data_IF_347052438300
#
_entry.id   IF_347052438300
#
_cell.length_a   1.000
_cell.length_b   1.000
_cell.length_c   1.000
_cell.angle_alpha   90.00
_cell.angle_beta   90.00
_cell.angle_gamma   90.00
#
_symmetry.space_group_name_H-M   'P 1'
#
loop_
_entity.id
_entity.type
_entity.pdbx_description
1 polymer ?
#
# COMPACT_ATOMS: atom_id res chain seq x y z
N UNK A 1 19.34 28.02 12.56
CA UNK A 1 18.79 26.79 12.37
C UNK A 1 19.06 25.86 13.32
N UNK A 2 18.56 25.51 14.35
CA UNK A 2 18.08 25.13 15.33
C UNK A 2 18.67 22.78 14.53
N UNK A 3 19.60 22.41 15.01
CA UNK A 3 19.98 21.29 14.61
C UNK A 3 18.65 20.40 14.67
N UNK A 4 17.69 19.65 14.06
CA UNK A 4 16.57 18.92 14.15
C UNK A 4 17.55 17.56 15.06
N UNK A 5 16.81 16.82 16.19
CA UNK A 5 17.20 15.93 16.79
C UNK A 5 17.83 14.51 15.73
N UNK A 6 18.58 14.59 15.51
CA UNK A 6 18.64 13.31 14.60
C UNK A 6 18.70 11.63 15.05
N UNK A 7 18.56 11.74 16.33
CA UNK A 7 18.32 10.36 17.67
C UNK A 7 16.94 9.85 17.23
N UNK A 8 16.10 10.71 16.77
CA UNK A 8 14.47 9.84 16.36
C UNK A 8 14.32 10.54 14.68
N UNK A 9 15.04 9.77 14.13
CA UNK A 9 14.55 10.16 12.93
C UNK A 9 12.77 10.38 12.03
N UNK A 10 12.38 11.06 11.32
CA UNK A 10 11.05 10.38 10.38
C UNK A 10 11.21 8.96 9.81
N UNK A 11 9.99 8.58 9.64
CA UNK A 11 10.05 7.60 8.94
C UNK A 11 8.66 7.00 8.12
N UNK A 12 9.17 6.84 6.59
CA UNK A 12 7.84 6.82 5.65
C UNK A 12 8.35 5.56 5.14
N UNK A 13 6.92 4.73 5.51
CA UNK A 13 6.68 3.39 5.16
C UNK A 13 5.70 3.25 4.09
N UNK A 14 6.22 2.94 3.17
CA UNK A 14 5.34 2.58 1.63
C UNK A 14 4.78 0.40 1.81
N UNK A 15 3.85 0.78 1.63
CA UNK A 15 3.43 -0.78 1.84
C UNK A 15 2.52 -0.93 -0.04
N UNK A 16 3.32 -1.58 -0.40
CA UNK A 16 2.63 -2.48 -1.77
C UNK A 16 1.84 -3.60 -1.96
N UNK A 17 0.59 -3.73 -2.61
CA UNK A 17 -0.23 -4.87 -2.21
C UNK A 17 0.15 -5.84 -3.62
N UNK A 18 0.11 -7.06 -3.26
CA UNK A 18 0.26 -8.17 -4.22
C UNK A 18 1.48 -7.90 -5.44
N UNK A 19 2.55 -7.04 -4.76
CA UNK A 19 3.89 -7.02 -5.69
C UNK A 19 4.85 -8.59 -5.71
N UNK A 20 4.93 -8.51 -6.84
CA UNK A 20 5.45 -9.71 -7.18
C UNK A 20 7.07 -9.24 -7.17
N UNK A 21 7.84 -9.70 -6.49
CA UNK A 21 9.29 -9.59 -5.92
C UNK A 21 10.72 -9.67 -7.39
N UNK A 22 9.93 -10.14 -8.57
CA UNK A 22 10.42 -9.61 -9.49
C UNK A 22 9.87 -8.71 -10.36
N UNK A 23 9.28 -7.54 -9.79
CA UNK A 23 8.60 -6.70 -10.39
C UNK A 23 9.52 -5.51 -10.23
N UNK A 24 10.98 -5.81 -10.62
CA UNK A 24 11.58 -4.08 -10.27
C UNK A 24 12.63 -4.39 -11.04
N UNK A 25 12.78 -3.07 -11.77
CA UNK A 25 14.36 -3.11 -12.20
C UNK A 25 15.32 -3.44 -11.49
N UNK A 26 15.71 -3.27 -10.15
CA UNK A 26 16.80 -3.63 -9.16
C UNK A 26 16.51 -5.29 -9.15
N UNK A 27 15.26 -6.12 -9.32
CA UNK A 27 15.42 -7.61 -9.65
C UNK A 27 15.55 -7.90 -10.48
N UNK A 28 15.83 -6.95 -11.75
CA UNK A 28 15.95 -7.98 -12.98
C UNK A 28 15.23 -8.24 -14.02
N UNK A 29 13.87 -7.06 -13.37
CA UNK A 29 13.28 -6.97 -14.73
C UNK A 29 13.26 -6.30 -15.66
N UNK A 30 13.53 -6.24 -16.92
CA UNK A 30 13.90 -5.23 -18.32
C UNK A 30 12.71 -4.44 -18.67
N UNK A 31 11.64 -5.10 -18.36
CA UNK A 31 10.26 -4.26 -18.85
C UNK A 31 9.86 -3.09 -18.68
N UNK A 32 9.25 -3.58 -17.10
CA UNK A 32 8.88 -2.76 -16.19
C UNK A 32 9.62 -1.45 -15.71
N UNK A 33 8.87 -0.26 -15.50
CA UNK A 33 9.38 0.81 -15.35
C UNK A 33 9.63 1.90 -14.08
N UNK A 34 10.56 1.44 -13.49
CA UNK A 34 10.49 1.60 -11.85
C UNK A 34 11.87 2.27 -11.17
N UNK A 35 11.94 3.30 -11.93
CA UNK A 35 13.52 4.43 -11.78
C UNK A 35 13.50 4.76 -10.06
N UNK A 36 12.45 4.90 -9.31
CA UNK A 36 12.37 5.04 -8.54
C UNK A 36 12.55 4.00 -6.57
N UNK A 37 12.10 3.20 -7.71
CA UNK A 37 12.58 1.74 -6.58
C UNK A 37 14.10 1.34 -7.02
N UNK A 38 14.21 1.48 -7.77
CA UNK A 38 15.45 1.39 -8.41
C UNK A 38 16.44 2.46 -7.52
N UNK A 39 16.15 3.35 -7.54
CA UNK A 39 17.13 4.52 -7.03
C UNK A 39 17.22 4.37 -5.19
N UNK A 40 16.03 3.45 -4.52
CA UNK A 40 15.93 3.29 -3.31
C UNK A 40 16.85 2.11 -3.29
N UNK A 41 16.79 0.73 -4.48
CA UNK A 41 17.45 -0.22 -3.85
C UNK A 41 19.17 0.41 -4.15
N UNK A 42 19.45 1.51 -5.21
CA UNK A 42 20.62 1.72 -4.77
C UNK A 42 21.40 2.42 -3.78
N UNK A 43 20.79 2.99 -3.31
CA UNK A 43 20.88 4.23 -2.54
C UNK A 43 20.61 3.59 -0.44
N UNK A 44 19.54 2.24 -0.55
CA UNK A 44 19.25 1.73 0.92
C UNK A 44 20.19 0.46 0.47
N UNK A 45 19.08 -0.30 1.43
CA UNK A 45 19.69 -1.92 1.78
C UNK A 45 18.25 -2.50 1.31
N UNK A 46 18.08 -3.68 0.18
CA UNK A 46 17.81 -4.93 -0.63
C UNK A 46 18.12 -5.51 0.54
N UNK A 47 16.63 -6.32 1.05
CA UNK A 47 16.56 -7.58 1.38
C UNK A 47 16.02 -8.47 0.80
N UNK A 48 17.44 -9.41 0.06
CA UNK A 48 16.65 -10.91 -0.64
C UNK A 48 16.03 -12.03 -0.52
N UNK A 49 15.75 -11.81 0.85
CA UNK A 49 15.30 -12.91 1.76
C UNK A 49 14.38 -12.23 2.82
N UNK A 50 13.39 -11.75 2.46
CA UNK A 50 12.24 -11.23 3.17
C UNK A 50 11.08 -11.78 2.81
N UNK A 51 10.02 -12.45 4.12
CA UNK A 51 9.41 -13.21 3.56
C UNK A 51 7.76 -12.57 4.63
N UNK A 52 6.76 -12.32 4.41
CA UNK A 52 5.31 -12.04 4.86
C UNK A 52 5.27 -13.70 5.94
N UNK A 53 4.60 -13.32 6.36
CA UNK A 53 4.30 -14.37 7.39
C UNK A 53 3.15 -15.39 7.07
N UNK A 54 2.00 -14.64 6.42
CA UNK A 54 1.28 -15.26 5.40
C UNK A 54 0.64 -14.12 4.46
N UNK A 55 0.83 -15.12 2.79
CA UNK A 55 1.05 -13.99 1.56
C UNK A 55 -0.70 -13.76 1.51
N UNK A 56 -1.55 -13.30 2.36
CA UNK A 56 -2.68 -12.68 1.81
C UNK A 56 -2.82 -11.23 2.79
N UNK A 57 -3.62 -10.08 2.55
CA UNK A 57 -3.74 -9.17 2.97
C UNK A 57 -3.40 -8.69 4.51
N UNK A 58 -4.94 -9.08 4.64
CA UNK A 58 -5.18 -8.81 6.29
C UNK A 58 -4.27 -9.66 7.26
N UNK A 59 -4.23 -10.72 7.33
CA UNK A 59 -3.27 -11.57 7.82
C UNK A 59 -1.77 -11.04 7.56
N UNK A 60 -1.37 -10.92 6.94
CA UNK A 60 0.24 -10.16 6.77
C UNK A 60 -0.05 -8.21 7.02
N UNK A 61 -0.70 -7.55 6.94
CA UNK A 61 -0.71 -6.25 7.56
C UNK A 61 -0.81 -6.62 9.01
N UNK A 62 -1.55 -7.42 9.74
CA UNK A 62 -1.80 -7.38 11.08
C UNK A 62 -0.57 -8.44 11.96
N UNK A 63 0.32 -8.67 10.85
CA UNK A 63 1.29 -9.46 11.22
C UNK A 63 2.58 -8.45 11.33
N UNK A 64 2.53 -7.35 9.83
CA UNK A 64 3.49 -6.20 10.11
C UNK A 64 3.04 -5.53 11.18
N UNK A 65 2.29 -4.96 11.35
CA UNK A 65 1.34 -4.02 12.42
C UNK A 65 1.64 -4.08 14.00
N UNK A 66 1.62 -5.72 14.03
CA UNK A 66 1.95 -6.37 15.60
C UNK A 66 3.00 -6.75 15.71
N UNK A 67 3.71 -7.29 14.61
CA UNK A 67 5.09 -8.06 14.88
C UNK A 67 5.05 -9.85 15.37
N UNK A 68 3.24 -9.78 15.04
CA UNK A 68 2.79 -11.41 15.52
C UNK A 68 2.34 -12.38 14.36
N UNK A 69 2.42 -13.71 14.77
CA UNK A 69 2.09 -14.51 13.48
C UNK A 69 0.80 -14.62 13.46
N UNK A 70 -0.56 -15.12 12.22
CA UNK A 70 -1.63 -15.31 12.39
C UNK A 70 -2.55 -15.90 13.68
N UNK A 71 -1.58 -17.12 14.05
CA UNK A 71 -2.16 -17.74 14.90
C UNK A 71 -1.98 -16.93 16.57
N UNK A 72 -1.17 -16.04 16.63
CA UNK A 72 -1.06 -14.86 17.62
C UNK A 72 -2.04 -14.13 17.55
N UNK A 73 -2.33 -13.27 16.46
CA UNK A 73 -3.21 -12.05 16.29
C UNK A 73 -4.44 -12.23 15.71
N UNK A 74 -4.88 -13.92 15.48
CA UNK A 74 -6.49 -14.09 15.29
C UNK A 74 -6.54 -14.08 14.02
N UNK A 75 -5.85 -12.66 13.18
CA UNK A 75 -6.54 -12.55 11.81
C UNK A 75 -5.89 -13.98 10.80
N UNK A 76 -6.65 -14.82 10.42
CA UNK A 76 -6.08 -16.17 9.94
C UNK A 76 -6.38 -16.10 7.97
N UNK A 77 -7.56 -15.06 7.93
CA UNK A 77 -7.94 -14.66 6.22
C UNK A 77 -7.89 -13.37 6.40
N UNK A 78 -8.18 -13.34 4.72
CA UNK A 78 -8.81 -12.09 4.61
C UNK A 78 -9.94 -11.17 4.50
N UNK A 79 -9.95 -10.20 5.62
CA UNK A 79 -11.37 -9.71 5.64
C UNK A 79 -12.14 -9.08 4.44
N UNK A 80 -12.95 -10.07 4.21
CA UNK A 80 -14.17 -10.44 2.94
C UNK A 80 -14.89 -9.10 2.87
N UNK A 81 -15.18 -8.55 3.52
CA UNK A 81 -16.05 -7.08 3.16
C UNK A 81 -15.57 -6.12 3.63
N UNK A 82 -15.09 -4.75 2.93
CA UNK A 82 -14.83 -3.66 3.84
C UNK A 82 -15.95 -2.97 4.53
N UNK A 83 -15.83 -2.28 5.10
CA UNK A 83 -16.49 -1.95 6.48
C UNK A 83 -17.81 -1.20 6.14
N UNK A 84 -18.46 -1.39 4.96
CA UNK A 84 -19.83 -0.26 4.29
C UNK A 84 -20.64 -1.41 4.32
N UNK A 85 -20.50 -2.50 4.36
CA UNK A 85 -21.65 -3.82 4.60
C UNK A 85 -22.53 -3.92 5.60
N UNK A 86 -20.94 -3.41 6.91
CA UNK A 86 -20.99 -4.09 8.26
C UNK A 86 -21.58 -5.23 8.34
N UNK A 87 -22.26 -6.22 7.32
CA UNK A 87 -22.74 -7.38 7.49
C UNK A 87 -21.50 -8.60 8.39
N UNK A 88 -20.39 -8.00 8.08
CA UNK A 88 -18.98 -9.21 8.03
C UNK A 88 -18.14 -8.59 8.95
N UNK A 89 -18.42 -7.67 9.45
CA UNK A 89 -17.07 -6.37 9.89
C UNK A 89 -17.76 -6.28 11.62
N UNK A 90 -19.10 -6.65 11.69
CA UNK A 90 -20.40 -5.86 12.76
C UNK A 90 -19.78 -7.37 13.75
N UNK A 91 -19.38 -7.30 14.79
CA UNK A 91 -19.39 -7.94 15.79
C UNK A 91 -20.96 -8.39 16.23
N UNK A 92 -21.32 -9.58 16.93
CA UNK A 92 -22.59 -10.17 17.69
C UNK A 92 -23.79 -8.65 17.74
N UNK A 93 -22.85 -7.24 18.63
CA UNK A 93 -23.89 -6.16 19.07
C UNK A 93 -24.16 -6.02 17.57
N UNK A 94 -24.12 -5.78 16.47
CA UNK A 94 -23.92 -4.90 15.06
C UNK A 94 -22.70 -3.74 15.03
N UNK A 95 -22.10 -3.73 15.59
CA UNK A 95 -20.61 -2.99 15.92
C UNK A 95 -20.29 -3.48 15.24
N UNK A 96 -18.47 -2.33 14.22
CA UNK A 96 -17.50 -2.59 13.39
C UNK A 96 -16.81 -3.33 14.33
N UNK A 97 -16.13 -4.35 13.27
CA UNK A 97 -14.92 -5.25 14.07
C UNK A 97 -13.60 -4.34 14.43
N UNK A 98 -12.98 -4.03 15.24
CA UNK A 98 -11.72 -3.90 15.37
C UNK A 98 -10.68 -5.30 15.60
N UNK A 99 -10.25 -5.60 14.48
CA UNK A 99 -9.41 -6.96 14.84
C UNK A 99 -8.20 -6.59 15.67
N UNK A 100 -7.86 -5.71 15.73
CA UNK A 100 -6.44 -6.03 16.66
C UNK A 100 -7.06 -5.12 17.84
N UNK A 101 -8.00 -4.93 18.48
CA UNK A 101 -8.64 -4.77 19.65
C UNK A 101 -7.50 -5.00 20.44
N UNK A 102 -7.24 -4.27 21.65
CA UNK A 102 -6.00 -4.56 23.11
C UNK A 102 -5.29 -5.47 22.53
N UNK A 103 -4.57 -5.09 20.89
CA UNK A 103 -2.85 -5.56 20.78
C UNK A 103 -2.23 -4.20 20.46
N UNK A 104 -1.01 -4.29 21.11
CA UNK A 104 -0.36 -3.42 20.99
C UNK A 104 0.32 -3.36 19.37
N UNK A 105 0.58 -2.47 18.45
CA UNK A 105 0.98 -2.34 16.99
C UNK A 105 2.35 -1.60 17.04
N UNK A 106 3.56 -1.58 16.56
CA UNK A 106 4.17 -0.50 16.19
C UNK A 106 4.65 0.74 15.77
N UNK A 107 3.37 0.92 15.59
CA UNK A 107 2.59 3.01 15.27
C UNK A 107 2.26 2.91 16.75
N UNK A 108 1.58 2.23 17.67
CA UNK A 108 0.92 2.58 18.80
C UNK A 108 2.29 2.86 19.90
N UNK A 109 3.29 2.39 19.87
CA UNK A 109 4.71 2.44 20.08
C UNK A 109 5.52 4.17 19.88
N UNK A 110 5.11 4.01 18.70
CA UNK A 110 5.89 5.32 18.37
C UNK A 110 4.63 6.63 18.55
N UNK A 111 3.62 6.67 18.54
CA UNK A 111 2.62 7.31 18.87
C UNK A 111 2.89 7.57 20.56
N UNK A 112 3.13 7.21 21.13
CA UNK A 112 3.53 7.14 22.93
C UNK A 112 4.93 7.50 22.95
N UNK A 113 5.72 7.62 21.89
CA UNK A 113 7.08 7.78 21.94
C UNK A 113 7.45 9.28 21.08
N UNK A 114 6.23 9.86 21.35
CA UNK A 114 6.19 11.20 20.53
C UNK A 114 6.14 11.43 19.12
N UNK A 115 5.66 10.31 18.16
CA UNK A 115 5.85 10.13 16.79
C UNK A 115 4.35 10.96 16.56
N UNK A 116 4.05 11.79 15.49
CA UNK A 116 2.80 12.30 14.94
C UNK A 116 2.65 11.25 14.00
N UNK A 117 1.62 10.62 14.20
CA UNK A 117 1.09 9.12 13.36
C UNK A 117 0.41 9.01 11.89
N UNK A 118 0.78 9.07 10.65
CA UNK A 118 -0.53 8.96 9.96
C UNK A 118 -0.56 8.02 8.91
N UNK A 119 -1.36 7.60 8.22
CA UNK A 119 -2.24 6.51 7.53
C UNK A 119 -2.67 7.73 5.92
N UNK A 120 -2.19 6.86 5.00
CA UNK A 120 -2.63 7.10 3.36
C UNK A 120 -2.60 6.03 3.09
N UNK A 121 -4.15 5.51 2.64
CA UNK A 121 -4.10 4.16 2.12
C UNK A 121 -4.99 2.65 2.40
N UNK A 122 -4.89 1.88 2.49
CA UNK A 122 -5.54 0.71 2.45
C UNK A 122 -5.07 0.43 3.82
N UNK A 123 -6.12 0.11 4.60
CA UNK A 123 -6.15 -0.30 6.12
C UNK A 123 -6.14 -2.15 5.90
N UNK A 124 -7.22 -2.40 5.79
CA UNK A 124 -8.39 -3.39 5.49
C UNK A 124 -7.62 -4.93 6.92
N UNK A 125 -8.05 -3.70 7.83
CA UNK A 125 -8.06 -4.76 9.54
C UNK A 125 -9.02 -4.50 10.17
N UNK A 126 -10.40 -4.66 9.86
CA UNK A 126 -11.51 -4.01 9.81
C UNK A 126 -11.84 -2.71 10.18
N UNK A 127 -12.70 -2.47 11.39
CA UNK A 127 -12.58 -0.47 10.88
C UNK A 127 -12.10 -0.06 10.39
N UNK A 128 -12.72 0.69 9.05
CA UNK A 128 -11.49 1.86 8.56
C UNK A 128 -12.57 3.37 8.84
N UNK A 129 -13.49 3.26 9.90
CA UNK A 129 -14.42 4.62 9.81
C UNK A 129 -13.59 5.36 11.04
N UNK A 130 -12.54 4.26 11.74
CA UNK A 130 -12.06 5.35 12.55
C UNK A 130 -10.81 5.37 12.97
N UNK A 131 -9.63 6.27 13.29
CA UNK A 131 -8.33 5.87 13.28
C UNK A 131 -8.26 4.56 14.34
N UNK A 132 -6.90 4.13 14.43
CA UNK A 132 -6.91 2.71 15.66
C UNK A 132 -5.07 2.96 15.13
N UNK A 133 -4.53 2.53 16.56
CA UNK A 133 -2.76 2.05 16.69
C UNK A 133 -2.32 2.85 16.80
N UNK A 134 -2.67 4.34 17.47
CA UNK A 134 -2.00 5.68 17.28
C UNK A 134 -1.68 6.37 16.10
N UNK A 135 -2.53 6.13 14.82
CA UNK A 135 -2.51 6.85 13.72
C UNK A 135 -3.52 8.17 14.45
N UNK A 136 -3.59 9.29 13.92
CA UNK A 136 -3.58 10.71 13.81
C UNK A 136 -4.19 11.44 12.78
N UNK A 137 -3.34 11.48 11.63
CA UNK A 137 -3.68 11.75 10.27
C UNK A 137 -4.80 9.67 9.35
N UNK A 138 -5.52 10.13 9.69
CA UNK A 138 -6.34 8.96 8.67
C UNK A 138 -7.24 9.14 7.46
N UNK A 139 -6.39 8.95 6.31
CA UNK A 139 -7.08 8.87 4.84
C UNK A 139 -7.31 7.32 4.48
N UNK A 140 -8.51 6.87 4.31
CA UNK A 140 -8.49 5.16 4.01
C UNK A 140 -9.18 4.61 3.02
N UNK A 141 -8.40 3.70 2.49
CA UNK A 141 -9.55 2.85 1.46
C UNK A 141 -10.65 2.11 2.20
N UNK A 142 -12.11 2.41 1.80
CA UNK A 142 -12.72 1.69 3.09
C UNK A 142 -13.03 -0.15 3.07
N UNK A 143 -12.83 -0.33 1.61
CA UNK A 143 -12.01 -1.87 1.33
C UNK A 143 -10.97 -2.70 1.48
N UNK A 144 -10.48 -3.73 1.23
CA UNK A 144 -9.36 -4.11 1.20
C UNK A 144 -8.65 -4.27 -0.18
N UNK A 145 -9.51 -3.76 -1.35
CA UNK A 145 -8.85 -4.05 -2.94
C UNK A 145 -9.63 -2.66 -3.88
N UNK A 146 -9.32 -2.54 -4.59
CA UNK A 146 -9.64 -1.57 -6.36
C UNK A 146 -11.62 -1.37 -5.89
N UNK A 147 -12.23 -0.51 -6.53
CA UNK A 147 -11.38 0.31 -8.34
C UNK A 147 -10.41 1.09 -7.49
N UNK A 148 -9.83 1.74 -8.85
CA UNK A 148 -8.27 2.33 -8.92
C UNK A 148 -9.01 4.11 -9.30
N UNK A 149 -10.35 4.02 -9.60
CA UNK A 149 -11.08 5.35 -10.12
C UNK A 149 -12.94 4.84 -9.31
N UNK A 150 -12.93 5.92 -8.62
CA UNK A 150 -14.36 6.03 -8.30
C UNK A 150 -14.14 5.15 -7.16
N UNK A 151 -13.14 5.40 -6.10
CA UNK A 151 -12.46 4.34 -4.72
C UNK A 151 -13.18 4.99 -3.73
N UNK A 152 -14.30 4.05 -3.22
CA UNK A 152 -14.83 4.61 -1.90
C UNK A 152 -13.84 4.55 -0.87
N UNK A 153 -13.54 5.94 0.00
CA UNK A 153 -12.66 6.17 1.05
C UNK A 153 -13.25 6.69 2.24
N UNK A 154 -12.46 6.64 2.89
CA UNK A 154 -12.91 7.25 4.38
C UNK A 154 -11.76 8.45 4.53
N UNK A 155 -12.29 9.50 5.09
CA UNK A 155 -11.50 10.64 5.90
C UNK A 155 -12.22 11.10 7.18
N UNK A 156 -11.81 11.53 8.19
CA UNK A 156 -12.47 12.72 9.51
C UNK A 156 -13.29 13.13 9.32
N UNK A 157 -13.85 13.14 7.89
CA UNK A 157 -15.53 13.98 7.69
C UNK A 157 -16.33 12.38 7.17
N UNK A 158 -16.00 11.00 7.15
CA UNK A 158 -16.91 10.49 6.75
C UNK A 158 -16.38 9.66 5.94
N UNK A 159 -17.74 8.79 4.71
CA UNK A 159 -17.31 8.26 3.82
C UNK A 159 -17.92 8.60 2.48
N UNK A 160 -16.61 9.32 1.55
CA UNK A 160 -17.00 9.36 -0.27
C UNK A 160 -16.25 9.08 -1.37
N UNK A 161 -16.51 9.06 -2.13
CA UNK A 161 -16.07 8.47 -3.49
C UNK A 161 -15.16 9.07 -3.67
N UNK A 162 -14.22 8.51 -4.43
CA UNK A 162 -12.92 9.61 -5.50
C UNK A 162 -12.93 9.24 -6.33
N UNK A 163 -12.89 10.36 -7.53
CA UNK A 163 -13.05 9.68 -8.44
C UNK A 163 -11.54 10.18 -9.48
N UNK A 164 -10.57 10.27 -8.76
CA UNK A 164 -9.69 10.19 -9.60
C UNK A 164 -8.82 8.97 -9.30
N UNK A 165 -7.51 9.12 -9.64
CA UNK A 165 -6.46 7.61 -9.66
C UNK A 165 -6.02 7.54 -8.55
N UNK A 166 -6.31 6.25 -7.87
CA UNK A 166 -6.40 6.14 -6.21
C UNK A 166 -5.32 6.11 -6.02
N UNK A 167 -3.80 5.76 -6.85
CA UNK A 167 -2.69 5.97 -6.28
C UNK A 167 -2.23 6.94 -6.44
N UNK A 168 -2.72 7.95 -6.90
CA UNK A 168 -2.54 9.57 -7.19
C UNK A 168 -2.79 9.90 -5.95
N UNK A 169 -4.04 9.90 -5.05
CA UNK A 169 -4.44 10.47 -4.27
C UNK A 169 -4.56 10.10 -2.92
N UNK A 170 -3.54 8.71 -2.86
CA UNK A 170 -2.64 8.25 -1.22
C UNK A 170 -1.56 8.86 -1.19
N UNK A 171 -0.67 9.19 -2.61
CA UNK A 171 0.16 10.10 -2.94
C UNK A 171 0.03 11.80 -2.30
N UNK A 172 -1.40 12.14 -3.04
CA UNK A 172 -1.09 13.80 -2.19
C UNK A 172 -1.89 13.59 -1.01
N UNK A 173 -2.55 12.55 -0.40
CA UNK A 173 -2.75 12.62 1.15
C UNK A 173 -1.28 12.14 1.86
N UNK A 174 -0.57 11.78 1.35
CA UNK A 174 1.05 11.75 2.29
C UNK A 174 1.75 13.19 2.33
N UNK A 175 1.71 13.66 0.84
CA UNK A 175 2.41 15.21 0.57
C UNK A 175 1.50 15.82 1.41
N UNK A 176 0.30 16.09 2.25
CA UNK A 176 -0.36 16.49 2.64
C UNK A 176 -0.15 16.28 4.06
N UNK A 177 -0.06 15.25 4.58
CA UNK A 177 0.58 14.99 5.53
C UNK A 177 1.64 15.76 6.05
N UNK A 178 3.00 15.26 4.74
CA UNK A 178 3.93 15.88 5.09
C UNK A 178 4.27 17.20 5.12
N UNK A 179 3.82 18.17 4.48
CA UNK A 179 3.67 19.23 4.46
C UNK A 179 2.88 20.02 6.20
N UNK A 180 1.87 19.57 6.21
CA UNK A 180 1.95 19.59 7.87
C UNK A 180 3.11 19.62 8.96
N UNK A 181 3.48 18.04 8.92
CA UNK A 181 4.18 17.85 10.04
C UNK A 181 5.59 18.61 9.60
N UNK A 182 5.66 18.86 8.36
CA UNK A 182 7.31 20.15 8.15
C UNK A 182 7.58 21.03 8.84
N UNK A 183 5.96 21.90 9.60
CA UNK A 183 5.87 23.23 10.17
C UNK A 183 6.59 23.03 11.49
N UNK A 184 7.02 21.75 12.29
CA UNK A 184 7.04 21.44 13.37
C UNK A 184 8.61 20.76 13.51
N UNK A 185 9.59 21.35 13.48
CA UNK A 185 10.99 20.93 13.63
C UNK A 185 11.63 19.70 14.60
N UNK A 186 10.70 19.69 16.13
CA UNK A 186 10.56 18.72 17.11
C UNK A 186 9.81 17.57 17.08
N UNK A 187 9.14 17.55 16.70
CA UNK A 187 8.40 16.82 16.58
C UNK A 187 8.22 14.99 15.20
N UNK A 188 8.95 13.92 15.35
CA UNK A 188 9.41 13.32 14.24
C UNK A 188 7.86 12.87 13.61
N UNK A 189 7.90 12.43 12.80
CA UNK A 189 6.62 11.29 12.21
C UNK A 189 6.73 10.15 11.53
N UNK A 190 5.90 9.46 11.75
CA UNK A 190 5.49 8.54 10.83
C UNK A 190 4.43 8.46 9.70
N UNK A 191 4.93 7.81 8.88
CA UNK A 191 3.81 8.06 7.44
C UNK A 191 3.92 6.46 7.06
N UNK A 192 2.10 6.03 7.28
CA UNK A 192 2.23 4.78 6.18
C UNK A 192 1.35 5.31 4.90
N UNK A 193 1.93 4.67 3.71
CA UNK A 193 1.83 5.06 2.42
C UNK A 193 1.34 3.59 2.40
N UNK A 194 0.19 3.11 2.06
CA UNK A 194 -0.30 1.67 1.75
C UNK A 194 -0.96 1.82 0.46
N UNK A 195 -0.46 1.59 -0.47
CA UNK A 195 -1.02 1.29 -1.49
C UNK A 195 -1.74 0.36 -1.89
N UNK A 196 -3.16 0.48 -2.85
CA UNK A 196 -3.64 -0.68 -2.89
C UNK A 196 -3.16 -1.37 -4.56
N UNK A 197 -2.22 -0.55 -5.09
CA UNK A 197 -1.37 -0.93 -6.32
C UNK A 197 -0.50 -1.82 -5.58
N UNK A 198 -0.17 -3.09 -6.66
CA UNK A 198 -0.87 -3.25 -8.09
C UNK A 198 -1.74 -4.42 -8.14
N UNK A 199 -2.49 -4.39 -6.62
CA UNK A 199 -3.80 -5.29 -7.13
C UNK A 199 -4.67 -5.65 -7.64
N UNK A 200 -5.40 -6.20 -8.05
CA UNK A 200 -6.47 -6.36 -8.82
C UNK A 200 -8.00 -5.01 -8.30
N UNK A 201 -8.21 -4.25 -9.41
CA UNK A 201 -8.37 -4.77 -11.08
C UNK A 201 -7.27 -3.97 -11.91
N UNK A 202 -7.27 -5.30 -13.34
CA UNK A 202 -5.99 -4.95 -14.00
C UNK A 202 -6.34 -4.47 -15.17
N UNK A 203 -7.91 -4.21 -15.79
CA UNK A 203 -8.76 -3.94 -16.68
C UNK A 203 -8.49 -2.55 -17.34
N UNK A 204 -8.33 -2.24 -18.67
CA UNK A 204 -7.95 -1.13 -19.10
C UNK A 204 -8.65 0.59 -18.39
N UNK A 205 -9.79 -0.10 -18.05
CA UNK A 205 -10.71 1.05 -17.93
C UNK A 205 -10.25 1.26 -16.36
N UNK A 206 -9.21 0.72 -15.39
CA UNK A 206 -9.36 1.15 -14.15
C UNK A 206 -7.77 1.94 -14.25
N UNK A 207 -6.91 1.87 -15.40
CA UNK A 207 -5.94 2.52 -15.60
C UNK A 207 -5.67 3.50 -16.22
N UNK A 208 -5.00 4.60 -16.11
CA UNK A 208 -4.59 5.65 -17.37
C UNK A 208 -3.71 4.76 -18.83
N UNK A 209 -4.78 5.37 -19.85
CA UNK A 209 -5.20 4.45 -20.80
C UNK A 209 -3.91 4.70 -21.83
N UNK A 210 -3.19 5.49 -21.98
CA UNK A 210 -2.04 5.43 -22.16
C UNK A 210 -0.96 5.12 -22.13
N UNK A 211 -0.51 4.24 -20.43
CA UNK A 211 0.28 3.44 -19.92
C UNK A 211 -0.24 1.93 -20.04
N UNK A 212 -1.25 1.79 -19.94
CA UNK A 212 -2.02 0.60 -20.28
C UNK A 212 -1.50 0.19 -21.38
N UNK A 213 -2.03 0.80 -22.82
CA UNK A 213 -2.05 0.30 -24.20
C UNK A 213 -0.48 0.57 -24.23
N UNK A 214 0.24 1.18 -24.03
CA UNK A 214 1.51 0.66 -23.87
C UNK A 214 2.40 -0.49 -23.91
N UNK A 215 1.78 -0.94 -22.48
CA UNK A 215 2.27 -2.08 -22.38
C UNK A 215 2.13 -3.28 -22.83
N UNK A 216 0.00 -2.98 -23.17
CA UNK A 216 -0.22 -3.96 -23.74
C UNK A 216 -0.12 -4.38 -25.13
N UNK A 217 0.76 -3.18 -26.18
CA UNK A 217 0.51 -3.21 -27.71
C UNK A 217 2.43 -3.77 -27.84
N UNK A 218 3.12 -2.74 -26.72
CA UNK A 218 5.14 -3.14 -26.99
C UNK A 218 5.06 -4.23 -25.98
N UNK A 219 4.63 -4.32 -25.21
CA UNK A 219 5.84 -5.17 -23.64
C UNK A 219 5.77 -6.90 -24.33
N UNK A 220 6.61 -7.23 -24.49
CA UNK A 220 6.75 -9.15 -24.47
C UNK A 220 6.19 -9.87 -23.37
N UNK A 221 6.43 -9.08 -21.60
CA UNK A 221 6.39 -9.74 -20.90
C UNK A 221 7.16 -11.05 -20.71
N UNK A 222 8.26 -10.96 -21.24
CA UNK A 222 9.54 -12.24 -20.95
C UNK A 222 10.21 -12.12 -19.61
N UNK A 223 9.80 -10.88 -18.87
CA UNK A 223 10.47 -11.01 -17.57
C UNK A 223 9.40 -11.71 -16.38
N UNK A 224 8.33 -11.59 -16.95
CA UNK A 224 7.21 -12.76 -16.30
C UNK A 224 8.07 -13.81 -15.92
N UNK A 225 7.80 -14.32 -14.72
CA UNK A 225 8.20 -15.81 -14.46
C UNK A 225 6.71 -16.59 -15.12
N UNK A 226 7.70 -17.62 -16.20
CA UNK A 226 6.84 -18.82 -16.64
C UNK A 226 6.32 -19.77 -15.66
N UNK A 227 5.83 -20.77 -16.31
CA UNK A 227 5.34 -22.17 -15.57
C UNK A 227 4.85 -21.97 -14.31
N UNK A 228 4.85 -21.23 -13.67
CA UNK A 228 3.54 -21.44 -12.15
C UNK A 228 2.22 -21.66 -12.89
N UNK A 229 1.87 -22.96 -12.93
CA UNK A 229 0.75 -23.00 -12.71
C UNK A 229 -0.38 -22.28 -11.54
N UNK A 230 -1.77 -21.32 -11.83
CA UNK A 230 -2.50 -20.94 -10.90
C UNK A 230 -3.09 -21.80 -10.12
N UNK A 231 -2.85 -21.55 -9.03
CA UNK A 231 -3.35 -22.31 -7.69
C UNK A 231 -4.54 -22.65 -7.91
N UNK A 232 -5.20 -23.94 -7.60
CA UNK A 232 -6.50 -24.42 -7.91
C UNK A 232 -7.70 -23.47 -7.39
N UNK A 233 -7.73 -22.67 -6.56
CA UNK A 233 -8.37 -21.97 -6.23
C UNK A 233 -8.75 -20.37 -7.14
N UNK A 234 -8.01 -20.24 -7.71
CA UNK A 234 -7.70 -19.61 -9.03
C UNK A 234 -8.99 -19.78 -9.74
N UNK A 235 -8.47 -21.07 -10.70
CA UNK A 235 -9.35 -21.39 -11.28
C UNK A 235 -10.91 -21.97 -10.96
N UNK A 236 -11.00 -22.02 -9.73
CA UNK A 236 -12.40 -22.33 -9.48
C UNK A 236 -13.42 -21.13 -8.94
N UNK A 237 -12.47 -19.66 -9.10
CA UNK A 237 -13.31 -18.76 -8.88
C UNK A 237 -13.62 -18.15 -10.47
N UNK A 238 -13.17 -19.10 -11.64
CA UNK A 238 -13.64 -18.70 -12.99
C UNK A 238 -12.32 -17.63 -12.66
N UNK A 239 -11.56 -17.04 -12.69
CA UNK A 239 -10.57 -15.84 -13.26
C UNK A 239 -9.82 -16.69 -14.70
N UNK A 240 -10.02 -16.47 -15.92
CA UNK A 240 -9.50 -16.90 -16.84
C UNK A 240 -8.33 -16.31 -17.22
N UNK A 241 -7.53 -17.64 -16.43
CA UNK A 241 -5.90 -17.13 -16.85
C UNK A 241 -5.08 -18.62 -17.73
N UNK A 242 -6.00 -18.66 -18.18
CA UNK A 242 -5.42 -19.67 -19.61
C UNK A 242 -5.22 -19.28 -20.91
N UNK A 243 -5.77 -18.23 -21.71
CA UNK A 243 -6.21 -17.44 -23.00
C UNK A 243 -5.03 -16.12 -22.90
N UNK A 244 -3.38 -16.36 -23.36
CA UNK A 244 -2.79 -15.31 -23.84
C UNK A 244 -2.95 -13.98 -23.78
N UNK A 245 -4.95 -13.89 -24.66
CA UNK A 245 -5.13 -12.31 -24.29
C UNK A 245 -5.33 -11.93 -23.14
N UNK A 246 -6.10 -12.72 -21.82
CA UNK A 246 -6.75 -11.78 -20.36
C UNK A 246 -5.15 -12.27 -19.89
N UNK A 247 -4.34 -12.72 -20.63
CA UNK A 247 -3.18 -12.92 -19.31
C UNK A 247 -2.33 -11.50 -19.92
N UNK A 248 -2.28 -11.38 -20.85
CA UNK A 248 -1.67 -9.94 -21.64
C UNK A 248 -2.46 -8.90 -21.10
N UNK A 249 -3.65 -9.22 -20.78
CA UNK A 249 -4.80 -8.02 -20.69
C UNK A 249 -4.06 -7.40 -18.71
N UNK A 250 -4.30 -8.87 -17.91
CA UNK A 250 -3.99 -8.68 -17.00
C UNK A 250 -2.96 -8.17 -16.52
N UNK A 251 -1.32 -8.48 -17.30
CA UNK A 251 -0.21 -8.16 -16.64
C UNK A 251 -0.21 -6.35 -17.45
N UNK A 252 -0.63 -5.89 -18.43
CA UNK A 252 -0.87 -5.04 -19.32
C UNK A 252 -1.16 -3.76 -17.86
N UNK A 253 -2.55 -4.18 -17.09
CA UNK A 253 -2.78 -3.43 -15.42
C UNK A 253 -1.95 -3.75 -14.67
N UNK A 254 -1.04 -4.47 -14.29
CA UNK A 254 -0.42 -4.87 -12.99
C UNK A 254 0.90 -4.29 -13.63
N UNK A 255 1.43 -4.36 -14.81
CA UNK A 255 2.75 -3.01 -14.68
C UNK A 255 2.47 -1.70 -14.70
N UNK A 256 1.10 -1.16 -15.50
CA UNK A 256 0.71 -0.17 -15.32
C UNK A 256 0.48 0.78 -14.06
N UNK A 257 -0.06 -0.34 -13.15
CA UNK A 257 -0.16 -0.23 -11.71
C UNK A 257 1.38 0.13 -10.87
N UNK A 258 2.34 -0.57 -11.49
CA UNK A 258 3.48 -0.81 -10.42
C UNK A 258 4.31 0.73 -11.34
N UNK A 259 4.34 0.89 -12.81
CA UNK A 259 5.00 1.91 -13.17
C UNK A 259 4.24 3.36 -12.35
N UNK A 260 3.21 3.40 -11.98
CA UNK A 260 2.38 4.60 -11.54
C UNK A 260 2.66 4.56 -10.13
N UNK A 261 3.04 3.71 -9.62
CA UNK A 261 3.07 3.62 -7.97
C UNK A 261 4.59 4.67 -7.91
N UNK A 262 5.35 3.28 -8.72
CA UNK A 262 7.14 4.11 -8.41
C UNK A 262 6.97 5.03 -8.58
N UNK A 263 6.39 5.88 -9.90
CA UNK A 263 6.56 7.88 -9.94
C UNK A 263 5.82 7.97 -8.73
N UNK A 264 4.66 7.40 -8.10
CA UNK A 264 4.21 8.53 -6.91
C UNK A 264 5.02 8.30 -5.45
N UNK A 265 6.13 7.11 -5.58
CA UNK A 265 7.18 7.43 -4.74
C UNK A 265 7.83 8.01 -4.74
N UNK A 266 8.31 8.17 -6.36
CA UNK A 266 9.02 9.21 -6.47
C UNK A 266 8.74 11.02 -6.23
N UNK A 267 7.36 11.24 -6.11
CA UNK A 267 6.95 12.60 -6.05
C UNK A 267 7.76 12.54 -4.14
N UNK A 268 6.97 11.57 -3.24
CA UNK A 268 7.56 11.86 -1.62
C UNK A 268 9.01 11.61 -1.26
N UNK A 269 9.49 10.90 -2.40
CA UNK A 269 11.35 11.17 -2.12
C UNK A 269 11.67 12.63 -2.45
N UNK A 270 11.28 13.26 -3.78
CA UNK A 270 11.40 14.55 -4.49
C UNK A 270 11.34 15.49 -3.26
N UNK A 271 10.14 15.11 -2.70
CA UNK A 271 9.17 16.25 -1.56
C UNK A 271 10.45 16.39 -0.49
N UNK A 272 11.05 15.30 -0.18
CA UNK A 272 11.76 15.44 1.07
C UNK A 272 13.10 15.56 0.84
N UNK A 273 13.73 15.39 -0.08
CA UNK A 273 15.01 15.77 -0.96
C UNK A 273 14.50 17.79 -1.02
N UNK A 274 13.57 18.02 -1.40
CA UNK A 274 13.28 19.19 -1.43
C UNK A 274 13.10 20.02 -0.03
N UNK A 275 12.44 19.92 0.58
CA UNK A 275 12.31 19.49 2.34
C UNK A 275 13.74 19.52 3.31
N UNK A 276 14.70 18.89 2.60
CA UNK A 276 16.00 18.96 2.90
C UNK A 276 15.57 17.88 4.23
N UNK A 277 14.71 16.96 4.32
CA UNK A 277 14.58 16.14 4.93
C UNK A 277 14.71 15.03 5.31
N UNK A 278 15.41 14.27 3.61
CA UNK A 278 15.51 12.99 3.19
C UNK A 278 16.85 12.36 4.01
N UNK A 279 17.86 13.14 4.81
CA UNK A 279 19.17 12.28 5.50
C UNK A 279 18.40 11.86 6.63
N UNK A 280 17.00 12.34 7.02
CA UNK A 280 16.70 12.26 8.92
C UNK A 280 15.44 11.63 8.80
N UNK A 281 15.65 10.96 7.46
CA UNK A 281 13.95 9.97 7.19
C UNK A 281 14.39 8.75 6.64
N UNK A 282 13.98 8.06 7.78
CA UNK A 282 14.18 6.18 7.23
C UNK A 282 13.01 5.79 6.20
N UNK A 283 13.51 5.72 5.07
CA UNK A 283 12.30 5.54 3.94
C UNK A 283 11.82 3.96 3.71
#
# INVERSE_FOLDING_TARGET
MASRDTTRPNIVFVLTDDQGCWTMGCAGNREIRTPNLDRLAATGTRFENFFCASPVCSPARASLLTGRIPSQHGVHDWIRAGDTTAKYEKDRNGELVEYLAGMTGYTDVLAAGGYECGLSGKWHMGDSHHPQKGFTYWNVHVKGGGPYYNAPMVDGDGTYEEPAYITDVFTDHALEFLEAQSASEDTPFYLGVHYTAPHSPWSRDQHPAETWDRYHEECPFESTPDGLKPAEWVERLGIPVKDAETRRSHLSGYYTAIELMDANVGRILDWLEAKGLRENTLF
#
